data_IF_394960733488
#
_entry.id   IF_394960733488
#
_cell.length_a   1.000
_cell.length_b   1.000
_cell.length_c   1.000
_cell.angle_alpha   90.00
_cell.angle_beta   90.00
_cell.angle_gamma   90.00
#
_symmetry.space_group_name_H-M   'P 1'
#
loop_
_entity.id
_entity.type
_entity.pdbx_description
1 polymer ?
#
# COMPACT_ATOMS: atom_id res chain seq x y z
N UNK A 1 1.39 10.46 -1.65
CA UNK A 1 2.30 9.53 -2.70
C UNK A 1 3.20 8.59 -2.39
N UNK A 2 3.08 8.87 -0.61
CA UNK A 2 4.20 7.85 0.19
C UNK A 2 4.47 6.94 0.57
N UNK A 3 5.50 5.92 0.50
CA UNK A 3 5.07 4.46 0.27
C UNK A 3 5.02 4.02 1.81
N UNK A 4 3.72 3.02 1.50
CA UNK A 4 3.66 2.60 3.43
C UNK A 4 4.38 1.82 3.59
N UNK A 5 5.81 1.50 2.54
CA UNK A 5 6.27 -0.48 3.29
C UNK A 5 5.26 -1.34 2.96
N UNK A 6 4.25 -1.70 3.15
CA UNK A 6 3.99 -2.52 2.46
C UNK A 6 3.37 -3.04 1.23
N UNK A 7 3.68 -4.08 0.93
CA UNK A 7 3.57 -4.71 -0.68
C UNK A 7 2.01 -5.28 -0.84
N UNK A 8 1.52 -5.24 -1.65
CA UNK A 8 0.07 -5.98 -2.08
C UNK A 8 -0.22 -6.91 -2.92
N UNK A 9 1.02 -7.57 -2.89
CA UNK A 9 0.81 -8.69 -3.92
C UNK A 9 -0.14 -9.86 -3.87
N UNK A 10 0.20 -10.07 -2.24
CA UNK A 10 -0.68 -11.16 -1.85
C UNK A 10 -1.50 -10.96 -0.45
N UNK A 11 -1.70 -9.49 -0.11
CA UNK A 11 -2.35 -9.48 1.08
C UNK A 11 -2.68 -7.87 0.40
N UNK A 12 -4.16 -7.13 1.08
CA UNK A 12 -4.15 -6.30 1.36
C UNK A 12 -2.96 -5.11 2.06
N UNK A 13 -3.14 -3.97 1.95
CA UNK A 13 -2.69 -2.67 2.65
C UNK A 13 -3.67 -2.92 3.94
N UNK A 14 -2.66 -2.91 5.39
CA UNK A 14 -3.00 -3.14 6.66
C UNK A 14 -3.10 -1.44 7.17
N UNK A 15 -2.01 -0.89 6.67
CA UNK A 15 -2.02 0.58 7.10
C UNK A 15 -3.40 1.32 6.76
N UNK A 16 -4.04 1.83 7.23
CA UNK A 16 -5.40 3.11 7.45
C UNK A 16 -4.96 3.90 6.53
N UNK A 17 -5.71 4.35 5.60
CA UNK A 17 -5.41 4.95 4.61
C UNK A 17 -4.35 4.72 3.44
N UNK A 18 -3.70 4.01 3.41
CA UNK A 18 -2.92 3.04 2.75
C UNK A 18 -3.44 2.86 1.27
N UNK A 19 -3.54 2.73 -0.14
CA UNK A 19 -4.18 2.20 -1.48
C UNK A 19 -3.23 1.54 -2.04
N UNK A 20 -3.41 0.55 -2.52
CA UNK A 20 -2.53 -0.76 -3.37
C UNK A 20 -2.29 -0.05 -4.86
N UNK A 21 -1.15 0.82 -5.38
CA UNK A 21 -0.72 1.38 -6.42
C UNK A 21 0.60 0.26 -7.20
N UNK A 22 0.50 -0.37 -7.99
CA UNK A 22 1.54 -0.90 -8.99
C UNK A 22 2.59 -1.93 -7.76
N UNK A 23 1.68 -3.00 -7.21
CA UNK A 23 1.68 -4.05 -6.42
C UNK A 23 2.63 -3.44 -5.01
N UNK A 24 2.67 -1.82 -4.50
CA UNK A 24 3.01 -1.75 -3.80
C UNK A 24 1.87 -1.00 -2.66
N UNK A 25 2.16 -0.31 -1.34
CA UNK A 25 0.96 0.54 -1.00
C UNK A 25 1.69 1.85 -0.69
N UNK A 26 0.48 2.42 -1.47
CA UNK A 26 1.19 3.89 -1.16
C UNK A 26 -0.17 4.69 -0.48
N UNK A 27 0.31 5.72 0.58
CA UNK A 27 -0.55 6.79 1.04
C UNK A 27 -0.82 7.63 0.05
N UNK A 28 -1.95 8.74 0.10
CA UNK A 28 -2.21 9.43 -0.56
C UNK A 28 -1.45 10.88 -0.53
#
# INVERSE_FOLDING_TARGET
>A
GVACGESCVYLPCFTVGCTCTSSQCFKN
#
